data_IF_101201038503
#
_entry.id   IF_101201038503
#
_cell.length_a   1.000
_cell.length_b   1.000
_cell.length_c   1.000
_cell.angle_alpha   90.00
_cell.angle_beta   90.00
_cell.angle_gamma   90.00
#
_symmetry.space_group_name_H-M   'P 1'
#
loop_
_entity.id
_entity.type
_entity.pdbx_description
1 polymer ?
#
# COMPACT_ATOMS: atom_id res chain seq x y z
N UNK A 1 9.91 20.98 3.29
CA UNK A 1 9.08 19.72 4.24
C UNK A 1 10.42 19.57 5.70
N UNK A 2 9.66 19.79 6.77
CA UNK A 2 10.90 20.11 7.82
C UNK A 2 11.03 18.40 7.95
N UNK A 3 12.77 18.97 8.13
CA UNK A 3 13.91 17.46 8.41
C UNK A 3 14.23 17.05 7.19
N UNK A 4 13.74 16.97 6.20
CA UNK A 4 14.30 16.48 4.47
C UNK A 4 15.61 16.68 4.23
N UNK A 5 16.22 17.85 4.26
CA UNK A 5 17.38 18.03 4.19
C UNK A 5 18.61 17.38 5.24
N UNK A 6 18.27 16.92 6.15
CA UNK A 6 18.89 16.65 7.62
C UNK A 6 18.88 14.91 7.37
N UNK A 7 17.88 14.39 6.68
CA UNK A 7 17.89 13.03 6.51
C UNK A 7 19.00 12.35 5.29
N UNK A 8 18.24 13.86 3.94
CA UNK A 8 19.02 13.47 2.56
C UNK A 8 20.06 14.14 2.98
N UNK A 9 21.46 13.28 3.56
CA UNK A 9 22.26 13.44 3.37
C UNK A 9 23.61 12.41 3.04
N UNK A 10 24.09 12.31 1.78
CA UNK A 10 24.75 11.61 0.99
C UNK A 10 26.50 11.28 1.76
N UNK A 11 27.21 12.38 2.69
CA UNK A 11 27.65 12.04 3.20
C UNK A 11 27.55 10.99 4.70
N UNK A 12 26.49 11.44 5.18
CA UNK A 12 25.96 10.53 6.09
C UNK A 12 25.35 9.05 5.77
N UNK A 13 24.79 9.22 4.65
CA UNK A 13 24.51 7.73 4.43
C UNK A 13 25.57 6.88 4.47
N UNK A 14 26.91 6.81 3.55
CA UNK A 14 27.62 6.56 2.83
C UNK A 14 28.40 5.90 4.01
N UNK A 15 28.30 6.94 5.18
CA UNK A 15 29.02 6.39 6.55
C UNK A 15 28.57 5.48 7.59
N UNK A 16 26.84 5.33 7.28
CA UNK A 16 26.16 4.46 7.23
C UNK A 16 25.94 3.45 6.81
N UNK A 17 26.57 3.21 5.70
CA UNK A 17 26.34 1.94 4.80
C UNK A 17 27.87 1.35 5.62
N UNK A 18 29.11 2.18 5.95
CA UNK A 18 30.10 1.64 6.30
C UNK A 18 29.94 0.89 7.59
N UNK A 19 29.33 1.92 8.19
CA UNK A 19 29.17 1.34 9.84
C UNK A 19 28.22 -0.28 9.75
N UNK A 20 27.63 -0.42 8.57
CA UNK A 20 26.55 -1.36 8.95
C UNK A 20 27.50 -2.77 8.26
N UNK A 21 28.42 -2.66 6.98
CA UNK A 21 29.44 -3.41 6.64
C UNK A 21 30.25 -4.00 7.75
N UNK A 22 30.74 -2.89 8.61
CA UNK A 22 31.42 -3.16 9.76
C UNK A 22 31.17 -3.90 10.72
N UNK A 23 29.95 -3.99 11.44
CA UNK A 23 28.71 -3.85 11.95
C UNK A 23 28.43 -5.44 11.92
N UNK A 24 28.33 -5.90 10.94
CA UNK A 24 27.35 -7.33 9.82
C UNK A 24 28.82 -7.97 10.15
N UNK A 25 28.59 -9.23 11.04
CA UNK A 25 30.27 -10.09 10.89
C UNK A 25 29.20 -11.09 9.85
N UNK A 26 28.41 -11.41 9.34
CA UNK A 26 27.77 -12.59 8.30
C UNK A 26 26.26 -12.15 7.42
N UNK A 27 26.32 -12.17 6.42
CA UNK A 27 25.19 -11.62 5.82
C UNK A 27 24.13 -11.90 6.00
N UNK A 28 22.92 -10.91 6.37
CA UNK A 28 22.01 -10.63 7.26
C UNK A 28 20.71 -10.54 6.31
N UNK A 29 19.47 -11.08 6.19
CA UNK A 29 18.28 -10.88 5.39
C UNK A 29 17.57 -9.80 6.14
N UNK A 30 16.96 -8.82 5.56
CA UNK A 30 15.95 -8.11 6.15
C UNK A 30 14.73 -7.78 5.16
N UNK A 31 13.52 -7.43 5.35
CA UNK A 31 13.05 -7.00 4.48
C UNK A 31 11.80 -5.67 4.88
N UNK A 32 11.62 -4.89 3.75
CA UNK A 32 10.65 -3.75 4.06
C UNK A 32 9.36 -4.69 3.40
N UNK A 33 8.13 -3.61 3.58
CA UNK A 33 6.91 -4.01 3.94
C UNK A 33 6.07 -2.60 3.03
N UNK A 34 6.88 -2.08 2.46
CA UNK A 34 6.15 -0.68 1.59
C UNK A 34 7.08 -0.02 0.36
N UNK A 35 6.12 -0.14 -0.70
CA UNK A 35 6.72 0.63 -1.70
C UNK A 35 7.39 1.69 -1.90
N UNK A 36 7.05 2.58 -0.95
CA UNK A 36 8.01 3.77 -0.70
C UNK A 36 9.35 3.48 -0.29
N UNK A 37 9.30 2.42 0.93
CA UNK A 37 10.87 2.20 1.23
C UNK A 37 11.48 1.32 0.00
N UNK A 38 11.02 0.05 -0.69
CA UNK A 38 11.93 -0.08 -1.97
C UNK A 38 11.91 1.01 -2.74
N UNK A 39 11.24 2.16 -3.40
CA UNK A 39 11.48 3.15 -3.91
C UNK A 39 12.48 4.05 -3.77
N UNK A 40 12.77 4.16 -2.39
CA UNK A 40 13.83 4.99 -1.64
C UNK A 40 15.68 4.12 -1.70
N UNK A 41 15.17 3.02 -1.24
CA UNK A 41 16.49 1.83 -1.34
C UNK A 41 16.73 1.84 -2.77
N UNK A 42 16.25 1.13 -3.91
CA UNK A 42 16.67 1.37 -4.89
C UNK A 42 17.17 2.34 -5.66
N UNK A 43 16.24 3.55 -5.71
CA UNK A 43 16.74 4.89 -6.06
C UNK A 43 18.03 5.61 -5.42
N UNK A 44 18.59 4.94 -4.93
CA UNK A 44 20.02 5.19 -3.80
C UNK A 44 20.96 4.73 -4.07
N UNK A 45 20.11 3.18 -4.70
CA UNK A 45 21.58 2.00 -4.68
C UNK A 45 22.06 1.59 -3.45
N UNK A 46 20.82 1.84 -2.52
CA UNK A 46 21.55 1.35 -1.24
C UNK A 46 21.33 -0.03 -1.23
N UNK A 47 20.49 -0.96 -1.87
CA UNK A 47 20.33 -2.54 -2.27
C UNK A 47 21.56 -3.09 -2.36
N UNK A 48 22.00 -2.39 -3.17
CA UNK A 48 23.65 -2.90 -4.57
C UNK A 48 24.66 -2.18 -3.43
N UNK A 49 24.51 -1.21 -2.59
CA UNK A 49 25.42 -0.88 -1.73
C UNK A 49 26.10 -1.64 -0.50
N UNK A 50 25.03 -2.57 0.00
CA UNK A 50 24.48 -3.45 0.72
C UNK A 50 24.62 -5.01 0.38
N UNK A 51 24.40 -5.11 -0.57
CA UNK A 51 24.26 -6.67 -1.18
C UNK A 51 25.26 -7.77 -0.70
N UNK A 52 26.20 -7.54 0.00
CA UNK A 52 27.26 -8.34 0.74
C UNK A 52 27.24 -8.07 1.99
N UNK A 53 26.58 -7.38 2.87
CA UNK A 53 26.19 -7.60 4.23
C UNK A 53 24.95 -7.51 4.45
N UNK A 54 24.23 -6.88 3.84
CA UNK A 54 22.77 -7.00 4.00
C UNK A 54 21.82 -7.87 2.56
N UNK A 55 20.83 -8.52 2.56
CA UNK A 55 20.26 -9.16 1.42
C UNK A 55 18.81 -8.47 1.68
N UNK A 56 18.53 -7.40 1.28
CA UNK A 56 16.96 -6.54 1.07
C UNK A 56 15.95 -7.14 0.11
N UNK A 57 14.79 -8.03 1.15
CA UNK A 57 13.56 -8.62 0.35
C UNK A 57 12.79 -7.52 0.42
N UNK A 58 12.35 -7.54 -0.93
CA UNK A 58 10.67 -6.71 -1.24
C UNK A 58 9.45 -7.33 -0.71
N UNK A 59 9.17 -7.10 0.38
CA UNK A 59 7.77 -7.88 0.77
C UNK A 59 6.90 -7.04 -0.21
N UNK A 60 5.04 -7.45 0.48
CA UNK A 60 4.25 -7.29 -0.24
C UNK A 60 3.54 -5.87 0.22
N UNK A 61 4.62 -4.84 -0.15
CA UNK A 61 4.59 -3.41 0.40
C UNK A 61 3.12 -2.07 -0.41
N UNK A 62 3.32 -3.31 -1.44
CA UNK A 62 1.93 -2.14 -2.45
C UNK A 62 0.24 -2.65 -2.97
N UNK A 63 -0.49 -2.03 -2.31
CA UNK A 63 -1.57 -3.02 -2.19
C UNK A 63 -2.39 -2.89 -3.55
N UNK A 64 -2.30 -1.98 -4.34
CA UNK A 64 -2.63 -2.47 -5.94
C UNK A 64 -2.11 -4.16 -6.21
N UNK A 65 -0.70 -3.97 -5.97
CA UNK A 65 -0.29 -5.22 -6.56
C UNK A 65 -0.80 -6.61 -6.03
N UNK A 66 -1.16 -6.24 -4.71
CA UNK A 66 -2.19 -7.76 -3.77
C UNK A 66 -3.42 -7.81 -3.91
N UNK A 67 -4.00 -6.78 -4.90
CA UNK A 67 -4.97 -6.73 -4.78
C UNK A 67 -6.00 -8.37 -5.60
N UNK A 68 -6.95 -9.07 -5.34
CA UNK A 68 -7.18 -10.39 -5.95
C UNK A 68 -7.44 -9.84 -6.72
N UNK A 69 -7.46 -10.50 -7.87
CA UNK A 69 -8.22 -10.30 -9.48
C UNK A 69 -9.67 -10.64 -9.33
N UNK A 70 -10.48 -11.13 -8.56
CA UNK A 70 -11.70 -11.87 -8.45
C UNK A 70 -12.26 -9.76 -7.69
N UNK A 71 -11.47 -9.15 -7.01
CA UNK A 71 -12.21 -8.01 -6.63
C UNK A 71 -12.27 -7.24 -8.00
N UNK A 72 -11.05 -6.76 -9.05
CA UNK A 72 -11.07 -6.84 -9.74
C UNK A 72 -12.30 -6.78 -10.94
N UNK A 73 -12.19 -8.19 -10.95
CA UNK A 73 -13.61 -8.73 -11.95
C UNK A 73 -15.26 -7.85 -11.44
N UNK A 74 -15.34 -8.47 -10.09
CA UNK A 74 -16.27 -7.56 -9.52
C UNK A 74 -16.64 -6.33 -10.22
N UNK A 75 -15.24 -5.40 -9.99
CA UNK A 75 -15.71 -3.99 -10.18
C UNK A 75 -16.03 -3.86 -11.54
N UNK A 76 -15.23 -4.76 -12.61
CA UNK A 76 -15.48 -4.91 -14.19
C UNK A 76 -17.40 -4.93 -14.23
N UNK A 77 -17.41 -6.11 -13.90
CA UNK A 77 -19.18 -6.50 -13.54
C UNK A 77 -20.32 -5.27 -13.47
N UNK A 78 -19.46 -4.54 -12.10
CA UNK A 78 -20.36 -3.12 -11.58
C UNK A 78 -20.55 -1.95 -13.05
N UNK A 79 -18.51 -1.91 -13.66
CA UNK A 79 -18.88 -0.92 -14.46
C UNK A 79 -19.72 -1.19 -15.96
N UNK A 80 -19.83 -2.19 -15.88
CA UNK A 80 -21.04 -2.84 -17.39
C UNK A 80 -22.12 -2.62 -16.72
N UNK A 81 -22.61 -2.67 -15.53
CA UNK A 81 -24.19 -1.94 -15.15
C UNK A 81 -24.19 -0.52 -16.05
N UNK A 82 -25.60 -0.20 -16.64
CA UNK A 82 -25.66 1.07 -17.15
C UNK A 82 -25.58 2.25 -15.95
N UNK A 83 -26.45 1.44 -14.66
CA UNK A 83 -26.71 2.53 -13.38
C UNK A 83 -25.67 2.76 -12.45
N UNK A 84 -24.43 1.96 -12.68
CA UNK A 84 -23.40 2.33 -11.90
C UNK A 84 -22.27 3.01 -12.08
N UNK A 85 -21.58 3.66 -11.99
CA UNK A 85 -19.94 4.47 -12.03
C UNK A 85 -19.31 4.17 -11.46
N UNK A 86 -17.92 3.07 -11.35
CA UNK A 86 -17.29 2.85 -10.71
C UNK A 86 -16.33 3.92 -10.84
N UNK A 87 -15.51 4.23 -9.68
CA UNK A 87 -14.48 4.90 -9.25
C UNK A 87 -13.04 3.86 -8.98
N UNK A 88 -12.20 4.92 -9.19
CA UNK A 88 -10.96 3.84 -8.73
C UNK A 88 -9.55 5.50 -9.19
N UNK A 89 -8.71 4.58 -8.21
CA UNK A 89 -7.14 5.53 -8.74
C UNK A 89 -6.81 5.10 -9.76
N UNK A 90 -5.68 5.85 -10.58
CA UNK A 90 -5.43 5.81 -11.84
C UNK A 90 -4.68 4.90 -11.90
N UNK A 91 -3.28 3.67 -10.88
CA UNK A 91 -2.71 2.81 -10.98
C UNK A 91 -3.61 1.76 -10.97
N UNK A 92 -4.53 1.43 -10.28
CA UNK A 92 -5.66 0.17 -10.43
C UNK A 92 -6.60 -0.06 -11.74
N UNK A 93 -6.75 0.80 -12.39
CA UNK A 93 -7.09 1.08 -13.85
C UNK A 93 -6.43 -0.22 -14.48
N UNK A 94 -4.85 -0.47 -14.45
CA UNK A 94 -3.93 -1.24 -14.95
C UNK A 94 -4.09 -2.83 -14.79
N UNK A 95 -4.54 -2.56 -13.53
CA UNK A 95 -4.23 -3.90 -12.69
C UNK A 95 -5.41 -4.82 -13.55
N UNK A 96 -4.60 -6.27 -14.05
CA UNK A 96 -5.73 -7.09 -14.54
C UNK A 96 -6.54 -7.87 -13.68
N UNK A 97 -7.44 -8.04 -14.07
CA UNK A 97 -8.35 -9.28 -13.29
C UNK A 97 -8.27 -10.80 -13.99
N UNK A 98 -9.04 -10.94 -14.00
CA UNK A 98 -9.01 -12.58 -14.77
C UNK A 98 -9.31 -12.98 -16.23
N UNK A 99 -9.97 -12.04 -16.99
CA UNK A 99 -9.80 -11.91 -18.05
C UNK A 99 -9.29 -10.05 -18.59
N UNK A 100 -9.55 -9.17 -18.33
CA UNK A 100 -9.31 -8.04 -18.44
C UNK A 100 -8.91 -6.74 -17.60
N UNK A 101 -8.71 -6.02 -17.92
CA UNK A 101 -8.36 -4.53 -16.61
C UNK A 101 -10.09 -3.19 -16.70
N UNK A 102 -9.60 -2.96 -15.54
CA UNK A 102 -10.79 -1.35 -15.50
C UNK A 102 -10.20 -0.82 -16.91
N UNK A 103 -9.09 -0.54 -17.14
CA UNK A 103 -8.89 0.53 -18.58
C UNK A 103 -9.75 -0.34 -19.90
N UNK A 104 -9.47 -1.34 -20.04
CA UNK A 104 -10.29 -2.41 -21.16
C UNK A 104 -11.58 -2.09 -20.97
N UNK A 105 -12.19 -2.24 -19.80
CA UNK A 105 -13.40 -2.24 -19.50
C UNK A 105 -14.14 -0.71 -20.33
N UNK A 106 -13.26 0.05 -19.44
CA UNK A 106 -13.38 1.74 -19.96
C UNK A 106 -13.34 1.88 -21.75
N UNK A 107 -12.50 0.94 -22.41
CA UNK A 107 -12.19 1.33 -23.97
C UNK A 107 -13.87 0.66 -24.12
N UNK A 108 -14.34 -0.29 -24.06
CA UNK A 108 -15.61 -0.98 -24.28
C UNK A 108 -17.10 -0.31 -24.04
N UNK A 109 -16.81 0.99 -23.30
CA UNK A 109 -17.77 1.71 -22.57
C UNK A 109 -18.52 1.50 -21.28
N UNK A 110 -17.65 0.50 -20.73
CA UNK A 110 -18.03 0.46 -19.14
C UNK A 110 -18.20 1.61 -18.48
N UNK A 111 -18.60 1.98 -17.44
CA UNK A 111 -18.71 3.19 -16.61
C UNK A 111 -17.74 3.57 -15.49
N UNK A 112 -16.23 3.26 -15.27
CA UNK A 112 -15.12 3.98 -14.99
C UNK A 112 -14.82 5.22 -14.88
N UNK A 113 -14.48 5.46 -14.29
CA UNK A 113 -14.32 7.32 -13.56
C UNK A 113 -12.76 7.31 -12.71
N UNK A 114 -11.69 7.92 -13.40
CA UNK A 114 -11.43 7.93 -12.50
C UNK A 114 -10.70 8.97 -11.23
N UNK A 115 -10.42 8.79 -9.95
CA UNK A 115 -10.35 9.58 -8.68
C UNK A 115 -9.21 9.86 -8.10
N UNK A 116 -9.18 10.99 -7.47
CA UNK A 116 -7.99 10.68 -6.47
C UNK A 116 -7.61 11.27 -5.37
N UNK A 117 -9.35 11.01 -5.11
CA UNK A 117 -9.24 10.50 -3.48
C UNK A 117 -10.52 9.84 -3.60
N UNK A 118 -11.18 9.09 -1.93
CA UNK A 118 -12.54 8.93 -2.09
C UNK A 118 -13.92 9.82 -2.29
N UNK A 119 -13.60 11.25 -1.30
CA UNK A 119 -14.01 12.34 -1.65
C UNK A 119 -14.64 12.62 -2.90
N UNK A 120 -13.87 12.43 -4.33
CA UNK A 120 -14.06 12.45 -5.08
C UNK A 120 -15.21 11.96 -5.70
N UNK A 121 -15.37 10.63 -5.38
CA UNK A 121 -16.49 9.87 -5.36
C UNK A 121 -17.49 9.99 -4.47
N UNK A 122 -17.66 10.50 -3.71
CA UNK A 122 -18.51 11.14 -2.58
C UNK A 122 -18.89 12.44 -3.84
N UNK A 123 -18.15 13.63 -3.84
CA UNK A 123 -18.86 14.52 -5.43
C UNK A 123 -19.50 14.03 -6.17
N UNK A 124 -19.02 12.73 -6.68
CA UNK A 124 -19.91 11.95 -7.90
C UNK A 124 -20.71 11.61 -7.98
N UNK A 125 -21.60 11.42 -6.38
CA UNK A 125 -22.48 10.69 -5.82
C UNK A 125 -23.57 12.14 -5.87
N UNK A 126 -22.92 12.72 -5.60
CA UNK A 126 -24.06 14.14 -5.69
C UNK A 126 -24.10 14.69 -6.72
N UNK A 127 -23.34 14.36 -7.52
CA UNK A 127 -23.69 15.11 -9.14
C UNK A 127 -24.67 14.06 -10.14
N UNK A 128 -24.36 12.85 -9.75
CA UNK A 128 -25.47 11.60 -10.72
C UNK A 128 -26.32 11.64 -9.73
N UNK A 129 -27.19 11.83 -8.91
CA UNK A 129 -28.16 10.76 -7.96
C UNK A 129 -28.94 10.17 -8.68
N UNK A 130 -28.96 9.69 -10.03
CA UNK A 130 -29.81 8.30 -10.71
C UNK A 130 -28.99 7.78 -10.93
N UNK A 131 -27.16 7.60 -10.27
CA UNK A 131 -26.79 6.44 -10.77
C UNK A 131 -25.80 5.73 -9.37
N UNK A 132 -25.67 4.73 -9.36
CA UNK A 132 -24.57 4.36 -8.26
C UNK A 132 -23.64 4.48 -8.05
N UNK A 133 -22.94 5.46 -7.37
CA UNK A 133 -21.60 5.55 -7.34
C UNK A 133 -20.99 4.79 -6.61
N UNK A 134 -20.16 3.42 -7.25
CA UNK A 134 -18.95 2.63 -5.89
C UNK A 134 -17.55 3.07 -6.53
N UNK A 135 -17.26 3.37 -4.89
CA UNK A 135 -15.72 3.22 -4.96
C UNK A 135 -15.26 2.04 -5.22
N UNK A 136 -14.04 1.41 -5.47
CA UNK A 136 -12.80 0.82 -5.33
C UNK A 136 -12.12 0.90 -4.33
N UNK A 137 -12.17 0.42 -3.09
CA UNK A 137 -11.11 0.86 -2.07
C UNK A 137 -10.27 -0.02 -1.73
N UNK A 138 -9.29 0.68 -2.31
CA UNK A 138 -8.00 -0.94 -2.40
C UNK A 138 -6.84 0.24 -1.51
N UNK A 139 -6.04 -0.28 -0.50
CA UNK A 139 -5.46 0.01 -0.15
C UNK A 139 -5.12 -0.57 1.52
N UNK A 140 -3.83 0.02 1.81
CA UNK A 140 -3.39 -0.11 3.25
C UNK A 140 -4.22 0.67 4.19
N UNK A 141 -3.23 0.58 5.67
CA UNK A 141 -3.90 1.00 6.49
C UNK A 141 -3.94 2.75 6.20
N UNK A 142 -3.28 2.83 5.72
CA UNK A 142 -3.19 4.48 5.61
C UNK A 142 -4.03 4.98 4.57
N UNK A 143 -4.72 4.35 3.68
CA UNK A 143 -5.70 4.89 2.70
C UNK A 143 -6.70 4.86 3.90
N UNK A 144 -7.19 3.70 4.31
CA UNK A 144 -8.55 3.76 5.26
C UNK A 144 -9.17 4.97 6.04
N UNK A 145 -8.61 6.02 6.65
CA UNK A 145 -9.21 7.29 7.15
C UNK A 145 -9.65 8.22 6.26
N UNK A 146 -9.22 7.80 4.72
CA UNK A 146 -9.77 8.53 3.75
C UNK A 146 -11.18 8.03 2.96
N UNK A 147 -11.18 6.92 3.44
CA UNK A 147 -12.07 5.81 2.95
C UNK A 147 -13.15 5.82 4.06
N UNK A 148 -12.84 6.19 4.74
CA UNK A 148 -14.27 5.90 6.17
C UNK A 148 -14.72 8.03 6.47
N UNK A 149 -13.38 8.57 5.86
CA UNK A 149 -14.25 9.91 5.61
C UNK A 149 -15.09 10.00 4.62
N UNK A 150 -15.12 9.40 3.31
CA UNK A 150 -16.07 9.78 2.38
C UNK A 150 -17.66 8.81 2.94
N UNK A 151 -17.22 7.90 3.41
CA UNK A 151 -18.39 7.12 4.04
C UNK A 151 -19.44 8.41 5.16
N UNK A 152 -18.50 8.96 6.08
CA UNK A 152 -18.72 10.05 6.96
C UNK A 152 -19.38 10.89 6.25
N UNK A 153 -19.02 11.80 5.01
CA UNK A 153 -19.37 12.52 4.46
C UNK A 153 -20.78 12.25 3.45
N UNK A 154 -20.88 11.24 2.89
CA UNK A 154 -21.67 10.32 2.11
C UNK A 154 -22.96 10.61 3.02
N UNK A 155 -22.47 10.04 4.63
CA UNK A 155 -24.03 9.74 5.28
C UNK A 155 -24.33 11.52 5.95
N UNK A 156 -23.81 12.03 6.33
CA UNK A 156 -24.34 13.71 6.79
C UNK A 156 -24.65 14.07 5.10
N UNK A 157 -24.34 14.11 4.56
CA UNK A 157 -25.08 14.35 2.75
C UNK A 157 -26.48 13.49 2.49
N UNK A 158 -26.59 12.13 3.33
CA UNK A 158 -28.14 11.27 2.93
C UNK A 158 -27.54 10.74 1.55
N UNK A 159 -26.63 10.81 1.09
CA UNK A 159 -26.25 10.19 -0.46
C UNK A 159 -26.61 8.29 -0.06
N UNK A 160 -27.76 8.04 -0.64
CA UNK A 160 -28.18 6.98 -0.69
C UNK A 160 -27.49 5.99 -2.43
N UNK A 161 -26.99 6.52 -2.84
CA UNK A 161 -26.12 5.91 -3.98
C UNK A 161 -24.77 5.84 -3.58
N UNK A 162 -24.07 6.00 -2.78
CA UNK A 162 -23.28 6.10 -2.54
C UNK A 162 -22.61 4.39 -1.95
N UNK A 163 -21.73 3.75 -2.96
CA UNK A 163 -21.31 2.78 -2.69
C UNK A 163 -19.49 2.48 -2.97
N UNK A 164 -18.84 1.68 -1.48
CA UNK A 164 -17.65 0.78 -1.94
C UNK A 164 -17.50 -0.74 -2.18
N UNK A 165 -16.82 -1.24 -2.86
CA UNK A 165 -16.08 -2.07 -3.21
C UNK A 165 -14.95 -2.28 -2.51
N UNK A 166 -15.05 -2.86 -1.20
CA UNK A 166 -13.78 -2.85 -0.18
C UNK A 166 -12.86 -3.93 -0.25
N UNK A 167 -11.26 -3.70 -1.15
CA UNK A 167 -10.53 -4.74 -0.75
C UNK A 167 -9.02 -3.86 0.12
N UNK A 168 -9.22 -3.45 1.60
CA UNK A 168 -8.06 -3.08 1.96
C UNK A 168 -7.63 -4.20 2.57
N UNK A 169 -6.24 -4.04 2.65
CA UNK A 169 -5.20 -4.77 3.43
C UNK A 169 -4.79 -4.43 4.50
N UNK A 170 -4.30 -5.29 5.06
CA UNK A 170 -3.85 -5.24 6.53
C UNK A 170 -1.63 -5.69 6.29
N UNK A 171 -1.18 -4.56 6.73
CA UNK A 171 0.30 -5.16 6.69
C UNK A 171 1.13 -6.27 7.63
N UNK A 172 0.55 -6.21 8.81
CA UNK A 172 1.23 -6.96 9.86
C UNK A 172 0.25 -8.31 9.47
N UNK A 173 -1.14 -8.66 9.48
CA UNK A 173 -1.09 -10.24 9.06
C UNK A 173 -0.35 -10.42 7.81
N UNK A 174 0.14 -9.77 7.00
CA UNK A 174 1.06 -10.34 5.88
C UNK A 174 2.54 -10.58 6.50
N UNK A 175 3.09 -9.59 7.14
CA UNK A 175 3.95 -10.42 7.87
C UNK A 175 4.46 -11.53 8.37
N UNK A 176 3.08 -11.62 9.45
CA UNK A 176 2.90 -12.87 10.16
C UNK A 176 2.66 -14.17 9.59
N UNK A 177 2.12 -14.06 8.08
CA UNK A 177 1.94 -14.98 7.35
C UNK A 177 3.61 -15.36 6.41
N UNK A 178 4.69 -14.29 6.23
CA UNK A 178 5.63 -14.90 5.82
C UNK A 178 6.63 -15.24 6.76
N UNK A 179 6.50 -14.90 7.58
CA UNK A 179 6.85 -16.00 9.50
C UNK A 179 6.22 -17.30 9.80
N UNK A 180 5.40 -17.24 9.10
CA UNK A 180 4.32 -18.66 9.46
C UNK A 180 5.31 -19.76 7.98
N UNK A 181 6.03 -19.65 6.84
CA UNK A 181 6.56 -20.27 6.07
C UNK A 181 7.70 -21.04 6.96
N UNK A 182 7.72 -21.97 6.61
CA UNK A 182 8.96 -22.65 6.71
C UNK A 182 10.05 -22.32 6.35
N UNK A 183 10.57 -22.13 5.05
CA UNK A 183 11.80 -21.17 4.45
C UNK A 183 11.75 -19.96 4.44
N UNK A 184 11.06 -19.07 5.35
CA UNK A 184 11.51 -18.08 5.81
C UNK A 184 12.31 -17.73 6.35
N UNK A 185 13.62 -17.09 5.49
CA UNK A 185 14.64 -16.25 5.54
C UNK A 185 14.86 -15.29 6.03
N UNK A 186 13.85 -14.01 6.35
CA UNK A 186 13.77 -12.83 7.06
C UNK A 186 14.06 -12.94 8.50
N UNK A 187 14.84 -12.09 8.68
CA UNK A 187 16.01 -12.07 10.17
C UNK A 187 15.52 -10.74 10.87
N UNK A 188 14.82 -9.66 10.12
CA UNK A 188 14.23 -8.70 10.57
C UNK A 188 13.46 -7.65 9.71
N UNK A 189 12.42 -6.90 10.20
CA UNK A 189 11.60 -5.73 9.42
C UNK A 189 12.18 -4.27 9.14
N UNK A 190 11.82 -3.48 8.07
CA UNK A 190 11.88 -1.93 8.13
C UNK A 190 9.98 -2.15 7.65
N UNK A 191 9.18 -1.72 9.38
CA UNK A 191 7.91 -1.63 9.66
C UNK A 191 8.06 0.12 8.19
N UNK A 192 6.66 0.31 7.60
CA UNK A 192 6.57 1.10 7.24
C UNK A 192 5.94 2.75 8.09
N UNK A 193 6.32 3.76 8.00
CA UNK A 193 6.44 4.57 9.12
C UNK A 193 5.22 5.31 8.96
N UNK A 194 4.61 5.25 7.67
CA UNK A 194 3.05 5.82 7.09
C UNK A 194 1.71 4.99 8.20
N UNK A 195 2.50 3.79 7.88
CA UNK A 195 0.89 2.96 8.49
C UNK A 195 1.07 2.66 9.75
N UNK A 196 2.39 2.55 10.50
CA UNK A 196 2.67 3.36 11.97
C UNK A 196 1.75 4.93 12.51
N UNK A 197 1.98 5.73 11.78
CA UNK A 197 1.60 6.98 12.41
C UNK A 197 -0.33 6.66 12.31
N UNK A 198 -0.90 5.97 11.34
CA UNK A 198 -2.42 5.26 11.54
C UNK A 198 -2.53 4.22 12.93
N UNK A 199 -2.05 3.03 12.61
CA UNK A 199 -2.08 2.09 13.33
C UNK A 199 -1.29 2.20 14.94
N UNK A 200 -0.31 3.25 15.49
CA UNK A 200 0.52 3.40 15.89
C UNK A 200 1.76 2.01 16.17
N UNK A 201 2.21 1.75 17.09
CA UNK A 201 3.47 0.88 16.86
C UNK A 201 3.49 -0.59 17.82
N UNK A 202 2.41 -0.46 18.84
CA UNK A 202 2.29 -1.47 20.09
C UNK A 202 2.12 -2.63 19.13
N UNK A 203 1.35 -2.74 18.41
CA UNK A 203 0.87 -4.29 17.98
C UNK A 203 1.75 -4.74 17.04
N UNK A 204 3.04 -4.29 16.58
CA UNK A 204 4.62 -5.19 16.49
C UNK A 204 5.51 -5.69 18.06
N UNK A 205 4.88 -5.07 19.26
CA UNK A 205 5.62 -5.97 20.30
C UNK A 205 5.04 -7.27 20.73
N UNK A 206 3.74 -7.52 20.07
CA UNK A 206 3.09 -8.89 19.99
C UNK A 206 3.75 -9.66 19.41
N UNK A 207 4.11 -9.18 17.77
CA UNK A 207 4.88 -9.69 16.79
C UNK A 207 6.04 -10.21 17.00
N UNK A 208 6.97 -9.21 17.78
CA UNK A 208 8.40 -9.46 17.98
C UNK A 208 8.47 -10.66 19.18
N UNK A 209 7.63 -10.60 20.37
CA UNK A 209 7.28 -11.82 21.12
C UNK A 209 7.29 -13.12 20.76
N UNK A 210 6.35 -13.18 19.55
CA UNK A 210 6.06 -14.26 18.92
C UNK A 210 6.82 -15.15 18.02
N UNK A 211 7.51 -14.02 17.47
CA UNK A 211 8.58 -14.75 16.24
C UNK A 211 9.99 -14.60 16.63
N UNK A 212 10.08 -13.56 17.65
CA UNK A 212 11.22 -13.21 18.10
C UNK A 212 12.05 -12.60 16.42
N UNK A 213 11.41 -11.65 15.62
CA UNK A 213 12.27 -11.28 15.04
C UNK A 213 12.11 -9.31 15.00
N UNK A 214 13.36 -8.93 14.98
CA UNK A 214 13.01 -7.24 15.51
C UNK A 214 12.47 -6.73 13.90
N UNK A 215 11.70 -5.34 15.02
CA UNK A 215 11.25 -4.80 13.84
C UNK A 215 11.22 -3.42 14.14
N UNK A 216 11.59 -2.80 12.62
CA UNK A 216 12.57 -0.87 13.02
C UNK A 216 11.51 -0.20 12.01
N UNK A 217 10.91 0.88 13.06
CA UNK A 217 10.11 1.84 12.15
C UNK A 217 10.83 2.44 11.48
N UNK A 218 11.15 2.62 9.86
CA UNK A 218 11.66 3.83 9.09
C UNK A 218 10.49 4.72 8.47
N UNK A 219 11.67 5.83 8.25
CA UNK A 219 10.93 6.64 7.23
C UNK A 219 11.16 6.46 5.47
N UNK A 220 11.23 7.53 4.96
CA UNK A 220 11.10 6.90 3.46
C UNK A 220 12.69 7.84 2.66
N UNK A 221 13.26 8.28 3.92
CA UNK A 221 14.79 9.01 2.97
C UNK A 221 15.69 8.02 3.23
N UNK A 222 16.64 7.94 2.13
CA UNK A 222 17.96 7.07 2.54
C UNK A 222 18.61 6.60 3.65
#
# INVERSE_FOLDING_TARGET
MKHVDEYRDAARCRLLIEQIRQTVTTPRTLMEVCGGQTHGLLAHGIDEALRDSVQLLHGPGCPVCVTPAEVIDQAIELALRPDVLVTSFGDMLRVPGSRESLQQCRARKGQVQLVYSPLDAVKLAEQFPDKQVVFLAVGFETTVPATALAIKQATEKNLGNFSLLVSHVRVQPAMELIMQDRDCMVEGFLAAGHVCTVTGYERYFNFVDRFHVPVVITGFEP
#
